data_IF_175716124949
#
_entry.id   IF_175716124949
#
_cell.length_a   1.000
_cell.length_b   1.000
_cell.length_c   1.000
_cell.angle_alpha   90.00
_cell.angle_beta   90.00
_cell.angle_gamma   90.00
#
_symmetry.space_group_name_H-M   'P 1'
#
loop_
_entity.id
_entity.type
_entity.pdbx_description
1 polymer ?
#
# COMPACT_ATOMS: atom_id res chain seq x y z
N UNK A 1 -13.48 -6.43 1.39
CA UNK A 1 -12.86 -6.25 0.00
C UNK A 1 -13.48 -4.70 -0.02
N UNK A 2 -12.41 -3.88 -1.15
CA UNK A 2 -12.49 -2.90 -0.98
C UNK A 2 -12.04 -1.81 -1.79
N UNK A 3 -12.56 -1.42 -3.10
CA UNK A 3 -12.11 -0.54 -4.49
C UNK A 3 -11.79 0.60 -3.93
N UNK A 4 -10.54 1.29 -4.45
CA UNK A 4 -10.23 2.61 -4.37
C UNK A 4 -9.69 3.13 -5.96
N UNK A 5 -10.37 4.54 -5.97
CA UNK A 5 -10.22 4.85 -7.63
C UNK A 5 -9.67 6.62 -6.93
N UNK A 6 -8.44 6.73 -7.37
CA UNK A 6 -7.97 8.40 -6.76
C UNK A 6 -7.66 9.33 -8.53
N UNK A 7 -8.37 10.05 -8.28
CA UNK A 7 -7.37 10.98 -9.67
C UNK A 7 -7.07 12.02 -8.79
N UNK A 8 -5.59 12.67 -9.60
CA UNK A 8 -5.43 14.22 -9.27
C UNK A 8 -4.79 14.46 -11.03
N UNK A 9 -5.11 15.74 -10.90
CA UNK A 9 -4.68 16.92 -11.93
C UNK A 9 -3.24 17.35 -11.68
N UNK A 10 -2.63 17.21 -10.75
CA UNK A 10 -1.54 17.92 -10.53
C UNK A 10 -0.62 16.86 -9.81
N UNK A 11 -0.35 16.01 -10.07
CA UNK A 11 0.39 14.56 -9.31
C UNK A 11 1.91 15.27 -8.46
N UNK A 12 2.48 14.99 -8.06
CA UNK A 12 3.77 15.39 -7.18
C UNK A 12 3.66 16.36 -7.22
N UNK A 13 3.27 17.51 -7.41
CA UNK A 13 3.09 19.02 -7.80
C UNK A 13 3.81 19.46 -8.73
N UNK A 14 3.80 18.47 -10.17
CA UNK A 14 3.85 18.52 -11.40
C UNK A 14 3.79 19.37 -12.46
N UNK A 15 2.19 19.50 -12.26
CA UNK A 15 1.59 19.78 -13.17
C UNK A 15 1.17 18.92 -14.29
N UNK A 16 1.04 17.90 -13.96
CA UNK A 16 0.81 16.29 -14.75
C UNK A 16 -0.32 15.43 -13.97
N UNK A 17 -1.35 15.15 -14.91
CA UNK A 17 -2.75 13.86 -14.37
C UNK A 17 -2.00 12.76 -14.00
N UNK A 18 -2.47 11.99 -13.06
CA UNK A 18 -2.40 10.58 -12.75
C UNK A 18 -3.80 9.96 -12.12
N UNK A 19 -4.05 9.03 -12.50
CA UNK A 19 -4.88 7.84 -12.11
C UNK A 19 -4.58 6.51 -11.04
N UNK A 20 -5.11 6.35 -9.78
CA UNK A 20 -4.74 5.12 -8.94
C UNK A 20 -6.06 4.38 -8.65
N UNK A 21 -5.52 3.13 -8.95
CA UNK A 21 -6.87 2.27 -9.01
C UNK A 21 -6.08 1.03 -8.08
N UNK A 22 -6.95 0.68 -7.32
CA UNK A 22 -6.84 -0.56 -6.02
C UNK A 22 -7.66 -1.59 -5.64
N UNK A 23 -7.28 -2.62 -5.13
CA UNK A 23 -7.94 -3.23 -4.68
C UNK A 23 -7.79 -3.65 -3.29
N UNK A 24 -8.19 -4.18 -2.42
CA UNK A 24 -7.56 -4.38 -0.87
C UNK A 24 -8.90 -5.25 -0.11
N UNK A 25 -8.25 -5.96 0.78
CA UNK A 25 -9.21 -6.68 1.63
C UNK A 25 -8.14 -7.47 2.62
N UNK A 26 -9.49 -7.92 4.06
CA UNK A 26 -9.21 -8.54 4.67
C UNK A 26 -10.09 -9.81 4.84
N UNK A 27 -9.01 -10.69 5.20
CA UNK A 27 -10.16 -12.28 5.67
C UNK A 27 -9.33 -12.56 6.72
N UNK A 28 -9.94 -13.44 7.57
CA UNK A 28 -10.13 -14.07 9.10
C UNK A 28 -9.57 -15.20 8.46
N UNK A 29 -8.21 -15.91 8.92
CA UNK A 29 -8.09 -17.27 9.24
C UNK A 29 -8.96 -18.03 9.95
N UNK A 30 -9.14 -19.24 9.48
CA UNK A 30 -9.31 -20.53 10.35
C UNK A 30 -8.88 -21.27 11.95
N UNK A 31 -7.11 -20.58 11.71
CA UNK A 31 -6.72 -20.88 12.74
C UNK A 31 -5.58 -19.58 13.44
N UNK A 32 -5.39 -19.66 14.84
CA UNK A 32 -4.89 -18.85 15.46
C UNK A 32 -5.49 -17.35 15.67
N UNK A 33 -6.86 -17.15 15.42
CA UNK A 33 -7.03 -15.81 15.59
C UNK A 33 -6.88 -14.50 14.59
N UNK A 34 -6.05 -14.96 13.27
CA UNK A 34 -5.27 -14.28 12.59
C UNK A 34 -6.07 -13.58 11.38
N UNK A 35 -5.96 -12.31 11.24
CA UNK A 35 -6.65 -12.34 9.58
C UNK A 35 -5.14 -11.79 8.77
N UNK A 36 -5.70 -12.03 7.16
CA UNK A 36 -5.09 -11.89 6.61
C UNK A 36 -5.19 -10.66 5.46
N UNK A 37 -4.67 -9.98 5.39
CA UNK A 37 -4.57 -8.08 4.64
C UNK A 37 -3.86 -8.32 3.21
N UNK A 38 -4.80 -8.09 2.43
CA UNK A 38 -4.10 -8.06 0.71
C UNK A 38 -4.87 -6.77 0.59
N UNK A 39 -3.86 -5.80 0.01
CA UNK A 39 -3.77 -4.58 -1.68
C UNK A 39 -3.05 -4.89 -2.32
N UNK A 40 -3.28 -4.45 -3.69
CA UNK A 40 -2.86 -4.04 -4.65
C UNK A 40 -3.51 -2.91 -5.40
N UNK A 41 -2.77 -2.08 -6.00
CA UNK A 41 -2.41 -0.83 -6.65
C UNK A 41 -1.59 -0.52 -7.52
N UNK A 42 -2.35 0.21 -8.51
CA UNK A 42 -1.88 0.76 -10.08
C UNK A 42 -1.95 2.01 -10.02
N UNK A 43 -0.62 2.56 -10.29
CA UNK A 43 -0.69 4.17 -10.30
C UNK A 43 -0.45 4.44 -11.91
N UNK A 44 -1.22 4.76 -12.54
CA UNK A 44 -1.18 5.49 -13.92
C UNK A 44 -0.87 6.69 -13.73
N UNK A 45 0.79 7.21 -14.29
CA UNK A 45 1.49 8.62 -14.12
C UNK A 45 1.15 8.56 -15.64
N UNK A 46 1.26 10.04 -16.13
CA UNK A 46 1.96 10.73 -17.32
C UNK A 46 3.60 9.99 -17.19
N UNK A 47 3.22 9.67 -18.39
CA UNK A 47 4.98 10.02 -18.61
C UNK A 47 6.30 10.81 -18.22
N UNK A 48 5.85 12.31 -18.25
CA UNK A 48 7.07 12.81 -18.12
C UNK A 48 6.88 13.20 -16.47
N UNK A 49 6.04 12.06 -15.20
CA UNK A 49 6.33 12.36 -14.10
C UNK A 49 7.14 11.00 -13.63
N UNK A 50 7.14 10.40 -14.50
CA UNK A 50 7.52 8.49 -14.49
C UNK A 50 6.99 7.37 -14.99
N UNK A 51 7.14 6.54 -14.82
CA UNK A 51 6.40 5.57 -15.06
C UNK A 51 5.15 5.21 -14.42
N UNK A 52 4.36 4.40 -15.04
CA UNK A 52 3.26 3.91 -13.91
C UNK A 52 3.47 2.94 -13.51
N UNK A 53 3.54 2.36 -11.76
CA UNK A 53 4.02 1.45 -11.06
C UNK A 53 3.05 1.10 -10.33
N UNK A 54 2.97 -0.37 -9.85
CA UNK A 54 2.61 -1.19 -8.81
C UNK A 54 2.74 -1.05 -7.64
N UNK A 55 1.57 -1.05 -6.86
CA UNK A 55 2.22 -1.22 -5.62
C UNK A 55 1.41 -2.40 -4.80
N UNK A 56 2.16 -2.91 -3.65
CA UNK A 56 1.40 -4.01 -2.80
C UNK A 56 1.28 -3.98 -1.56
N UNK A 57 0.36 -4.97 -0.60
CA UNK A 57 0.88 -5.09 0.87
C UNK A 57 0.29 -6.09 0.96
N UNK A 58 1.01 -7.36 1.61
CA UNK A 58 0.84 -8.92 2.14
C UNK A 58 0.72 -7.93 3.89
N UNK A 59 -0.20 -8.74 4.85
CA UNK A 59 -0.28 -8.40 6.09
C UNK A 59 -1.03 -9.35 7.01
N UNK A 60 -0.58 -9.84 7.66
CA UNK A 60 -1.10 -10.78 9.08
C UNK A 60 -1.25 -9.95 10.64
N UNK A 61 -2.42 -9.61 11.18
CA UNK A 61 -2.88 -9.11 12.14
C UNK A 61 -3.44 -10.23 12.87
N UNK A 62 -3.27 -10.00 14.62
CA UNK A 62 -3.96 -10.52 15.58
C UNK A 62 -4.13 -9.49 16.86
N UNK A 63 -5.61 -10.09 17.16
CA UNK A 63 -6.53 -9.34 18.29
C UNK A 63 -6.09 -9.83 19.78
N UNK A 64 -5.71 -8.99 20.78
CA UNK A 64 -5.70 -9.67 21.73
C UNK A 64 -6.30 -8.57 23.01
N UNK A 65 -7.73 -9.20 22.94
CA UNK A 65 -8.31 -8.03 23.54
C UNK A 65 -8.33 -6.72 22.84
N UNK A 66 -8.13 -5.31 23.81
CA UNK A 66 -8.12 -4.75 23.12
C UNK A 66 -6.75 -3.72 22.12
N UNK A 67 -6.05 -4.87 22.44
CA UNK A 67 -4.90 -4.63 21.50
C UNK A 67 -4.66 -5.68 20.29
N UNK A 68 -4.42 -4.59 18.92
CA UNK A 68 -4.21 -5.82 18.20
C UNK A 68 -2.38 -5.14 17.43
N UNK A 69 -2.50 -6.46 17.37
CA UNK A 69 -0.98 -6.66 16.63
C UNK A 69 -0.40 -6.86 14.86
N UNK A 70 -0.01 -5.66 14.40
CA UNK A 70 -0.08 -6.69 13.22
C UNK A 70 1.49 -6.50 12.52
N UNK A 71 1.77 -7.37 11.56
CA UNK A 71 2.72 -7.22 10.77
C UNK A 71 2.31 -7.15 8.89
N UNK A 72 3.15 -6.55 8.25
CA UNK A 72 3.00 -6.14 6.94
C UNK A 72 4.31 -5.94 6.18
N UNK A 73 4.59 -6.66 4.93
CA UNK A 73 5.27 -5.99 4.31
C UNK A 73 4.52 -5.65 3.49
N UNK A 74 5.24 -4.61 2.75
CA UNK A 74 4.87 -3.09 1.46
C UNK A 74 5.87 -3.31 0.49
N UNK A 75 5.57 -3.47 -0.83
CA UNK A 75 6.52 -3.31 -1.63
C UNK A 75 6.16 -2.45 -3.00
N UNK A 76 6.55 -2.24 -4.02
CA UNK A 76 6.17 -1.59 -5.05
C UNK A 76 7.02 -2.40 -6.61
N UNK A 77 6.32 -2.57 -7.32
CA UNK A 77 7.35 -3.52 -8.33
C UNK A 77 8.14 -2.80 -9.43
N UNK A 78 8.02 -1.60 -9.53
CA UNK A 78 9.08 -0.61 -9.93
C UNK A 78 9.58 0.40 -9.32
N UNK A 79 10.79 0.17 -8.39
CA UNK A 79 11.29 0.76 -7.28
C UNK A 79 11.86 2.23 -8.36
N UNK A 80 12.52 1.79 -9.21
CA UNK A 80 13.20 2.73 -9.93
C UNK A 80 12.46 4.13 -10.05
N UNK A 81 11.12 3.96 -10.78
CA UNK A 81 10.63 5.12 -11.08
C UNK A 81 10.20 6.42 -10.52
N UNK A 82 10.51 5.43 -9.06
CA UNK A 82 10.03 6.35 -7.89
C UNK A 82 11.40 6.68 -7.21
N UNK A 83 12.66 6.34 -7.40
CA UNK A 83 13.60 6.57 -6.83
C UNK A 83 14.27 8.17 -7.52
N UNK A 84 13.57 8.85 -8.73
CA UNK A 84 13.59 9.98 -9.38
C UNK A 84 12.76 11.33 -8.34
N UNK A 85 11.66 11.20 -7.37
CA UNK A 85 10.94 11.51 -6.44
C UNK A 85 11.33 11.61 -5.16
N UNK A 86 11.44 10.02 -4.62
CA UNK A 86 11.34 9.93 -3.37
C UNK A 86 12.99 9.25 -2.51
N UNK A 87 14.42 8.97 -3.75
CA UNK A 87 15.08 8.45 -3.51
C UNK A 87 15.65 7.38 -3.30
N UNK A 88 16.47 6.86 -2.86
CA UNK A 88 16.52 5.50 -2.23
C UNK A 88 15.22 4.76 -1.09
N UNK A 89 14.66 6.04 -0.55
CA UNK A 89 13.91 5.18 0.24
C UNK A 89 12.63 4.48 -0.05
N UNK A 90 12.72 4.31 -1.36
CA UNK A 90 11.83 3.32 -2.19
C UNK A 90 11.81 1.88 -2.29
N UNK A 91 12.51 1.12 -1.88
CA UNK A 91 12.70 0.08 -0.68
C UNK A 91 11.60 -0.31 -0.45
N UNK A 92 11.35 -1.69 -0.17
CA UNK A 92 10.47 -2.50 0.45
C UNK A 92 10.70 -2.80 1.65
N UNK A 93 9.63 -2.52 2.41
CA UNK A 93 9.34 -2.36 4.42
C UNK A 93 8.97 -3.26 4.89
N UNK A 94 9.33 -4.25 5.34
CA UNK A 94 8.21 -4.31 6.86
C UNK A 94 7.69 -3.81 8.24
N UNK A 95 6.78 -3.63 7.47
CA UNK A 95 5.84 -2.85 9.36
C UNK A 95 5.51 -3.39 10.22
N UNK A 96 5.83 -3.44 11.27
CA UNK A 96 4.76 -4.40 12.87
C UNK A 96 4.20 -2.70 13.42
N UNK A 97 3.21 -3.38 13.87
CA UNK A 97 2.44 -2.09 14.37
C UNK A 97 1.65 -3.28 15.80
N UNK A 98 1.21 -1.64 16.60
CA UNK A 98 0.84 -2.03 17.62
C UNK A 98 -0.65 -0.93 17.64
N UNK A 99 -1.83 -1.40 17.67
CA UNK A 99 -2.83 -0.51 18.21
C UNK A 99 -3.56 -1.00 19.73
N UNK A 100 -4.53 0.25 20.30
CA UNK A 100 -4.68 0.06 21.09
C UNK A 100 -6.45 0.91 21.21
N UNK A 101 -7.67 -0.08 21.18
CA UNK A 101 -9.13 0.50 20.89
C UNK A 101 -9.83 0.72 22.29
N UNK A 102 -10.34 1.49 22.61
CA UNK A 102 -10.91 2.06 24.00
C UNK A 102 -12.52 2.09 23.69
#
# INVERSE_FOLDING_TARGET
VTFTLGYSNDVFASDETGIYYAVSGSYGLPWWELSLDLSLGYYDLDDTVGDSYTDYSIGVSREFGAVTAGLTYIDTSDSDVLEDFFGANNENRVVFSLGYGF
#
